data_IF_696605509203
#
_entry.id   IF_696605509203
#
_cell.length_a   1.000
_cell.length_b   1.000
_cell.length_c   1.000
_cell.angle_alpha   90.00
_cell.angle_beta   90.00
_cell.angle_gamma   90.00
#
_symmetry.space_group_name_H-M   'P 1'
#
loop_
_entity.id
_entity.type
_entity.pdbx_description
1 polymer ?
#
# COMPACT_ATOMS: atom_id res chain seq x y z
N UNK A 1 -6.78 18.88 20.35
CA UNK A 1 -6.87 17.23 20.67
C UNK A 1 -7.71 16.52 20.09
N UNK A 2 -8.87 17.17 19.63
CA UNK A 2 -10.13 16.37 19.00
C UNK A 2 -9.45 16.43 17.75
N UNK A 3 -9.35 17.47 17.09
CA UNK A 3 -8.98 17.53 15.07
C UNK A 3 -7.70 16.86 15.02
N UNK A 4 -6.95 16.35 15.37
CA UNK A 4 -5.38 15.23 15.74
C UNK A 4 -6.14 14.46 15.64
N UNK A 5 -6.97 13.65 16.39
CA UNK A 5 -7.84 12.34 16.57
C UNK A 5 -8.65 11.98 15.10
N UNK A 6 -9.42 12.73 14.92
CA UNK A 6 -9.96 13.11 13.68
C UNK A 6 -8.80 12.53 12.59
N UNK A 7 -7.65 13.05 12.27
CA UNK A 7 -7.14 13.19 11.01
C UNK A 7 -6.28 12.23 11.13
N UNK A 8 -5.76 11.54 12.38
CA UNK A 8 -5.32 10.25 12.63
C UNK A 8 -6.28 9.23 11.60
N UNK A 9 -7.50 8.89 12.46
CA UNK A 9 -8.58 7.96 11.71
C UNK A 9 -8.83 8.36 9.94
N UNK A 10 -8.93 9.24 9.80
CA UNK A 10 -9.05 9.68 8.73
C UNK A 10 -7.43 9.20 8.05
N UNK A 11 -6.30 9.46 8.14
CA UNK A 11 -4.93 8.90 7.85
C UNK A 11 -5.40 7.49 8.15
N UNK A 12 -5.72 6.92 8.93
CA UNK A 12 -5.91 5.30 9.01
C UNK A 12 -6.62 4.78 8.06
N UNK A 13 -8.06 5.27 7.77
CA UNK A 13 -8.73 5.14 6.82
C UNK A 13 -7.88 4.89 5.13
N UNK A 14 -7.14 5.92 5.29
CA UNK A 14 -6.85 6.21 3.54
C UNK A 14 -6.06 5.18 3.37
N UNK A 15 -5.02 4.63 4.34
CA UNK A 15 -3.69 3.81 4.06
C UNK A 15 -4.83 2.70 4.01
N UNK A 16 -5.51 2.02 4.71
CA UNK A 16 -6.35 0.98 4.56
C UNK A 16 -7.00 0.64 3.07
N UNK A 17 -7.59 1.94 2.47
CA UNK A 17 -8.32 2.06 1.51
C UNK A 17 -7.06 1.80 0.44
N UNK A 18 -5.56 2.01 1.08
CA UNK A 18 -4.51 2.33 -0.74
C UNK A 18 -4.32 0.38 -0.30
N UNK A 19 -4.35 -0.08 0.77
CA UNK A 19 -3.71 -1.62 0.94
C UNK A 19 -4.78 -2.14 0.25
N UNK A 20 -6.27 -1.88 0.10
CA UNK A 20 -7.27 -2.99 -0.60
C UNK A 20 -7.74 -2.40 -1.71
N UNK A 21 -7.11 -1.36 -2.41
CA UNK A 21 -6.67 -0.92 -3.82
C UNK A 21 -5.12 -1.70 -4.27
N UNK A 22 -4.44 -1.98 -3.75
CA UNK A 22 -3.31 -2.32 -3.67
C UNK A 22 -3.16 -4.42 -4.02
N UNK A 23 -3.97 -5.09 -3.37
CA UNK A 23 -4.42 -5.97 -3.18
C UNK A 23 -5.37 -6.30 -4.35
N UNK A 24 -6.68 -5.48 -4.63
CA UNK A 24 -7.32 -5.85 -6.04
C UNK A 24 -6.78 -5.46 -7.05
N UNK A 25 -5.37 -4.60 -7.14
CA UNK A 25 -4.64 -4.55 -8.50
C UNK A 25 -4.21 -6.03 -8.46
N UNK A 26 -3.19 -6.66 -7.18
CA UNK A 26 -2.27 -7.64 -7.53
C UNK A 26 -3.29 -8.58 -8.06
N UNK A 27 -4.15 -9.11 -7.80
CA UNK A 27 -5.25 -9.82 -8.14
C UNK A 27 -5.99 -10.01 -9.50
N UNK A 28 -5.76 -8.78 -10.29
CA UNK A 28 -6.24 -8.18 -11.59
C UNK A 28 -5.23 -9.05 -12.48
N UNK A 29 -4.22 -8.10 -11.71
CA UNK A 29 -2.81 -8.61 -12.59
C UNK A 29 -2.27 -10.51 -12.60
N UNK A 30 -2.70 -10.75 -11.47
CA UNK A 30 -2.81 -12.54 -11.26
C UNK A 30 -3.65 -13.07 -12.08
N UNK A 31 -5.15 -12.33 -12.60
CA UNK A 31 -5.48 -13.15 -13.51
C UNK A 31 -5.50 -12.59 -15.11
N UNK A 32 -4.89 -11.86 -14.96
CA UNK A 32 -4.43 -11.20 -16.64
C UNK A 32 -3.02 -12.29 -17.28
N UNK A 33 -2.35 -12.31 -15.86
CA UNK A 33 -0.94 -13.67 -16.27
C UNK A 33 -1.49 -14.81 -15.89
N UNK A 34 -2.56 -15.49 -15.74
CA UNK A 34 -3.13 -16.49 -15.94
C UNK A 34 -3.84 -16.78 -16.93
N UNK A 35 -4.78 -15.79 -17.42
CA UNK A 35 -5.04 -16.03 -19.05
C UNK A 35 -4.10 -15.96 -19.92
N UNK A 36 -3.25 -14.88 -19.73
CA UNK A 36 -2.44 -14.61 -21.10
C UNK A 36 -1.22 -15.92 -20.85
N UNK A 37 -0.74 -16.35 -19.81
CA UNK A 37 0.25 -17.63 -19.97
C UNK A 37 0.19 -18.40 -21.12
N UNK A 38 -0.74 -19.16 -21.22
CA UNK A 38 -0.99 -20.00 -22.77
C UNK A 38 -1.27 -19.45 -23.82
N UNK A 39 -1.19 -18.34 -24.16
CA UNK A 39 -0.94 -17.55 -25.30
C UNK A 39 0.31 -17.39 -25.76
N UNK A 40 0.66 -16.80 -24.94
CA UNK A 40 2.34 -16.51 -24.69
C UNK A 40 3.39 -17.64 -25.33
N UNK A 41 3.10 -19.21 -24.86
CA UNK A 41 3.99 -20.16 -25.53
C UNK A 41 3.05 -19.99 -27.35
N UNK A 42 2.06 -19.78 -27.72
CA UNK A 42 1.95 -19.97 -29.46
C UNK A 42 2.50 -18.45 -29.70
N UNK A 43 3.33 -17.57 -28.92
CA UNK A 43 3.32 -16.46 -29.70
C UNK A 43 5.20 -16.51 -30.38
N UNK A 44 5.12 -15.80 -31.43
CA UNK A 44 6.91 -15.82 -32.18
C UNK A 44 7.47 -14.68 -30.74
N UNK A 45 9.06 -15.18 -30.94
CA UNK A 45 9.40 -14.70 -29.63
C UNK A 45 9.90 -13.06 -29.24
N UNK A 46 9.42 -12.36 -30.71
CA UNK A 46 9.50 -11.00 -30.13
C UNK A 46 8.32 -10.29 -29.54
N UNK A 47 6.87 -11.09 -29.64
CA UNK A 47 6.12 -11.10 -29.04
C UNK A 47 6.06 -11.25 -27.28
N UNK A 48 6.89 -12.49 -27.10
CA UNK A 48 6.73 -13.04 -26.16
C UNK A 48 7.96 -11.78 -25.26
N UNK A 49 8.82 -11.55 -25.95
CA UNK A 49 9.75 -10.41 -25.39
C UNK A 49 9.22 -9.35 -24.78
N UNK A 50 8.14 -8.77 -25.84
CA UNK A 50 7.51 -7.47 -25.23
C UNK A 50 6.77 -8.10 -24.42
N UNK A 51 5.58 -9.28 -24.14
CA UNK A 51 5.06 -9.80 -22.75
C UNK A 51 6.01 -9.92 -21.87
N UNK A 52 7.00 -10.26 -21.60
CA UNK A 52 7.54 -10.12 -20.87
C UNK A 52 8.24 -9.01 -20.23
N UNK A 53 8.19 -7.80 -20.90
CA UNK A 53 9.23 -6.31 -20.40
C UNK A 53 7.32 -5.73 -19.89
N UNK A 54 6.60 -6.03 -20.08
CA UNK A 54 5.34 -5.41 -19.96
C UNK A 54 4.69 -6.04 -18.53
N UNK A 55 5.51 -7.30 -18.36
CA UNK A 55 5.27 -7.99 -16.76
C UNK A 55 6.10 -7.49 -15.91
N UNK A 56 7.18 -7.17 -16.45
CA UNK A 56 8.10 -6.86 -15.09
C UNK A 56 7.74 -5.32 -14.73
N UNK A 57 6.80 -4.18 -15.60
CA UNK A 57 6.85 -3.22 -15.39
C UNK A 57 5.74 -2.98 -14.69
N UNK A 58 4.50 -3.93 -14.62
CA UNK A 58 3.17 -4.00 -13.86
C UNK A 58 3.29 -4.56 -12.55
N UNK A 59 4.67 -5.70 -12.19
CA UNK A 59 5.24 -6.78 -11.54
C UNK A 59 5.25 -5.40 -10.16
N UNK A 60 6.47 -4.44 -10.51
CA UNK A 60 7.01 -3.64 -9.91
C UNK A 60 6.11 -2.48 -9.73
N UNK A 61 5.11 -1.96 -10.93
CA UNK A 61 4.65 -0.73 -10.01
C UNK A 61 3.17 -1.79 -8.45
N UNK A 62 3.24 -2.72 -8.70
CA UNK A 62 2.38 -2.88 -7.57
C UNK A 62 3.17 -3.67 -6.80
N UNK A 63 4.40 -4.34 -6.49
CA UNK A 63 5.48 -4.12 -5.48
C UNK A 63 5.62 -2.42 -4.72
N UNK A 64 5.48 -1.45 -5.73
CA UNK A 64 5.80 -0.36 -5.42
C UNK A 64 4.70 0.66 -4.51
N UNK A 65 3.29 -0.34 -4.88
CA UNK A 65 2.29 -0.12 -4.61
C UNK A 65 2.10 -0.52 -3.00
N UNK A 66 2.09 -1.95 -2.47
CA UNK A 66 1.95 -2.24 -1.58
C UNK A 66 3.09 -2.09 -0.59
N UNK A 67 4.61 -1.57 -1.06
CA UNK A 67 5.33 -0.77 -0.50
C UNK A 67 4.77 0.79 0.27
N UNK A 68 4.55 1.48 -0.70
CA UNK A 68 4.16 2.96 -0.11
C UNK A 68 3.02 2.49 0.61
N UNK A 69 1.64 1.62 0.14
CA UNK A 69 0.56 1.25 1.83
C UNK A 69 1.47 1.20 3.01
N UNK A 70 2.60 0.20 3.19
CA UNK A 70 3.50 -0.04 4.23
C UNK A 70 3.60 0.97 4.74
N UNK A 71 4.68 1.44 4.13
CA UNK A 71 5.17 2.78 4.77
C UNK A 71 4.20 4.01 5.23
N UNK A 72 2.84 3.85 4.28
CA UNK A 72 2.07 4.67 5.21
C UNK A 72 1.67 4.23 6.69
N UNK A 73 0.82 3.03 6.75
CA UNK A 73 0.20 2.92 7.66
C UNK A 73 1.60 2.75 9.07
N UNK A 74 3.02 2.61 8.65
CA UNK A 74 3.91 2.39 9.70
C UNK A 74 3.83 4.24 10.55
N UNK A 75 3.77 4.87 9.60
CA UNK A 75 3.90 6.36 9.84
C UNK A 75 2.60 7.13 10.49
N UNK A 76 1.79 6.11 9.95
CA UNK A 76 0.39 6.69 10.87
C UNK A 76 0.60 6.37 12.28
N UNK A 77 0.98 5.30 12.56
CA UNK A 77 1.26 4.47 14.05
C UNK A 77 2.34 4.94 14.94
N UNK A 78 3.48 5.23 14.02
CA UNK A 78 4.27 6.15 14.68
C UNK A 78 3.84 7.88 14.98
N UNK A 79 3.54 8.27 14.31
CA UNK A 79 2.48 9.64 14.72
C UNK A 79 1.50 9.36 15.81
N UNK A 80 0.93 7.94 15.89
CA UNK A 80 -0.24 7.95 16.89
C UNK A 80 0.18 7.72 18.14
N UNK A 81 1.36 7.03 18.38
CA UNK A 81 2.21 6.71 19.61
C UNK A 81 2.99 8.23 20.00
N UNK A 82 3.54 8.87 19.16
CA UNK A 82 4.51 10.15 19.80
C UNK A 82 3.12 10.57 20.13
N UNK A 83 2.07 11.33 19.57
CA UNK A 83 0.91 12.48 20.19
C UNK A 83 0.33 11.37 21.39
N UNK A 84 0.10 10.14 21.69
CA UNK A 84 0.10 9.89 22.90
C UNK A 84 0.74 9.62 23.80
N UNK A 85 1.88 9.92 23.50
CA UNK A 85 3.13 9.81 24.77
C UNK A 85 3.37 11.58 25.14
N UNK A 86 3.11 12.45 23.99
CA UNK A 86 2.79 13.32 24.20
C UNK A 86 2.00 14.02 25.26
N UNK A 87 0.61 13.45 25.16
CA UNK A 87 -0.69 13.86 25.93
C UNK A 87 -0.17 13.25 27.39
N UNK A 88 0.17 11.79 27.46
CA UNK A 88 0.39 11.35 29.12
C UNK A 88 1.86 12.06 29.57
N UNK A 89 2.72 12.69 28.76
CA UNK A 89 3.35 13.70 29.10
C UNK A 89 3.10 14.95 29.87
N UNK A 90 2.10 15.44 29.22
CA UNK A 90 0.91 16.74 29.34
C UNK A 90 0.50 16.55 30.65
N UNK A 91 -0.54 15.54 30.61
CA UNK A 91 -1.20 15.35 31.49
C UNK A 91 -0.29 14.73 33.15
N UNK A 92 0.55 14.33 33.20
CA UNK A 92 1.73 13.96 34.16
C UNK A 92 2.00 15.41 34.97
N UNK A 93 2.43 16.05 34.07
CA UNK A 93 2.93 18.10 34.13
C UNK A 93 1.89 18.48 34.86
N UNK A 94 0.60 18.45 34.69
CA UNK A 94 -0.88 19.51 34.57
C UNK A 94 -1.42 18.46 35.94
N UNK A 95 -1.28 17.25 36.42
CA UNK A 95 -2.22 16.46 37.51
C UNK A 95 -1.42 16.29 38.31
N UNK A 96 -0.18 16.76 38.56
CA UNK A 96 0.76 16.41 39.94
C UNK A 96 0.74 17.99 40.82
#
# INVERSE_FOLDING_TARGET
MSEIRVSFEQLSAAAESLSQTASKIQAELDELESTIKPLVETWDGAAQEQYFQAQQTWDKAAQNMQEITAKMGMAVNAANESYQAGERANAAKFGG
#
